data_IF_951707553894
#
_entry.id   IF_951707553894
#
_cell.length_a   1.000
_cell.length_b   1.000
_cell.length_c   1.000
_cell.angle_alpha   90.00
_cell.angle_beta   90.00
_cell.angle_gamma   90.00
#
_symmetry.space_group_name_H-M   'P 1'
#
loop_
_entity.id
_entity.type
_entity.pdbx_description
1 polymer ?
#
# COMPACT_ATOMS: atom_id res chain seq x y z
N UNK A 1 -19.03 -3.31 20.79
CA UNK A 1 -19.86 -3.76 20.40
C UNK A 1 -19.93 -3.50 18.90
N UNK A 2 -20.39 -4.50 18.44
CA UNK A 2 -20.49 -4.82 16.85
C UNK A 2 -20.98 -3.57 16.49
N UNK A 3 -20.13 -3.06 15.09
CA UNK A 3 -20.19 -2.40 14.16
C UNK A 3 -22.21 -2.36 13.62
N UNK A 4 -22.70 -1.20 13.81
CA UNK A 4 -24.17 -1.27 13.06
C UNK A 4 -23.99 -1.74 11.51
N UNK A 5 -24.83 -2.45 11.31
CA UNK A 5 -24.93 -2.94 9.85
C UNK A 5 -25.62 -1.11 8.93
N UNK A 6 -24.46 -1.11 7.81
CA UNK A 6 -25.00 0.31 7.73
C UNK A 6 -26.99 -0.10 6.78
N UNK A 7 -27.51 0.67 6.80
CA UNK A 7 -29.13 0.88 5.94
C UNK A 7 -28.32 0.37 4.49
N UNK A 8 -29.11 -0.39 3.60
CA UNK A 8 -28.87 -0.84 2.73
C UNK A 8 -29.87 0.17 1.36
N UNK A 9 -29.38 0.49 -0.18
CA UNK A 9 -29.71 1.32 -0.79
C UNK A 9 -29.70 2.59 -0.20
N UNK A 10 -28.94 3.19 0.29
CA UNK A 10 -28.89 4.88 0.61
C UNK A 10 -27.77 5.61 0.43
N UNK A 11 -28.45 6.64 -0.57
CA UNK A 11 -27.54 7.54 -0.83
C UNK A 11 -26.73 8.42 0.14
N UNK A 12 -25.41 7.81 0.45
CA UNK A 12 -24.43 8.22 1.73
C UNK A 12 -23.64 9.89 1.45
N UNK A 13 -24.45 10.42 2.14
CA UNK A 13 -23.77 11.93 2.03
C UNK A 13 -22.80 11.62 2.71
N UNK A 14 -21.55 12.70 3.06
CA UNK A 14 -20.42 12.86 4.31
C UNK A 14 -20.75 13.02 5.38
N UNK A 15 -21.32 13.73 5.47
CA UNK A 15 -22.10 13.32 6.96
C UNK A 15 -22.83 12.59 7.89
N UNK A 16 -23.94 11.69 7.03
CA UNK A 16 -24.06 9.96 7.04
C UNK A 16 -23.03 9.68 7.47
N UNK A 17 -22.02 9.32 6.51
CA UNK A 17 -20.71 8.65 6.88
C UNK A 17 -19.85 8.62 7.48
N UNK A 18 -19.74 10.29 8.38
CA UNK A 18 -19.09 10.65 9.66
C UNK A 18 -19.94 9.94 10.59
N UNK A 19 -20.92 10.54 10.74
CA UNK A 19 -22.08 9.68 12.12
C UNK A 19 -21.85 8.65 12.19
N UNK A 20 -21.82 7.53 10.93
CA UNK A 20 -21.93 5.94 11.16
C UNK A 20 -20.48 5.90 11.70
N UNK A 21 -19.60 6.41 10.97
CA UNK A 21 -18.30 6.43 12.06
C UNK A 21 -17.69 6.47 12.85
N UNK A 22 -18.17 7.90 13.59
CA UNK A 22 -18.77 7.91 15.34
C UNK A 22 -19.40 6.82 15.78
N UNK A 23 -20.45 6.64 15.44
CA UNK A 23 -21.42 5.29 16.41
C UNK A 23 -20.75 4.36 16.15
N UNK A 24 -19.72 4.23 15.23
CA UNK A 24 -19.44 2.78 15.31
C UNK A 24 -18.13 2.43 15.80
N UNK A 25 -17.61 3.84 16.54
CA UNK A 25 -15.88 4.17 16.54
C UNK A 25 -15.70 3.13 18.16
N UNK A 26 -14.43 2.95 18.41
CA UNK A 26 -13.66 2.17 19.16
C UNK A 26 -12.66 2.52 20.19
N UNK A 27 -12.62 3.20 21.29
CA UNK A 27 -11.46 3.50 21.84
C UNK A 27 -10.26 2.45 22.46
N UNK A 28 -10.51 0.81 22.65
CA UNK A 28 -9.95 0.06 22.08
C UNK A 28 -8.76 -0.06 20.84
N UNK A 29 -9.66 0.10 20.09
CA UNK A 29 -9.14 0.51 18.56
C UNK A 29 -8.10 1.20 18.31
N UNK A 30 -8.50 2.42 18.46
CA UNK A 30 -7.48 3.55 18.64
C UNK A 30 -6.29 3.19 19.56
N UNK A 31 -6.40 2.56 20.38
CA UNK A 31 -4.84 2.38 21.39
C UNK A 31 -4.29 1.17 21.02
N UNK A 32 -5.22 0.04 20.44
CA UNK A 32 -4.50 -1.29 19.60
C UNK A 32 -3.73 -0.41 17.98
N UNK A 33 -4.13 0.81 17.39
CA UNK A 33 -3.44 0.99 16.39
C UNK A 33 -2.42 1.78 16.44
N UNK A 34 -2.78 2.72 17.64
CA UNK A 34 -1.06 3.29 18.03
C UNK A 34 -0.17 2.63 18.40
N UNK A 35 -0.22 1.20 18.54
CA UNK A 35 0.61 0.22 18.77
C UNK A 35 1.40 -0.10 17.68
N UNK A 36 0.64 0.01 16.76
CA UNK A 36 1.22 -0.25 14.89
C UNK A 36 1.93 0.80 14.55
N UNK A 37 1.95 2.21 15.25
CA UNK A 37 2.53 3.57 14.44
C UNK A 37 1.51 3.94 13.97
N UNK A 38 -0.01 3.94 13.66
CA UNK A 38 -1.20 4.54 13.16
C UNK A 38 -1.29 5.97 13.92
N UNK A 39 -0.74 6.91 13.10
CA UNK A 39 -1.44 8.20 13.63
C UNK A 39 -3.20 8.14 13.74
N UNK A 40 -3.40 8.51 15.44
CA UNK A 40 -5.08 8.58 15.64
C UNK A 40 -5.64 9.86 16.03
N UNK A 41 -4.52 10.97 16.11
CA UNK A 41 -5.19 12.43 16.17
C UNK A 41 -6.73 12.69 15.77
N UNK A 42 -6.74 12.03 14.77
CA UNK A 42 -8.33 12.27 13.92
C UNK A 42 -8.29 10.83 13.81
N UNK A 43 -9.42 10.00 14.29
CA UNK A 43 -9.53 8.77 14.51
C UNK A 43 -11.16 8.58 14.89
N UNK A 44 -11.69 7.67 14.61
CA UNK A 44 -13.10 6.85 15.10
C UNK A 44 -12.27 5.64 16.28
N UNK A 45 -11.68 4.76 15.34
CA UNK A 45 -11.72 3.58 15.99
C UNK A 45 -12.09 2.32 15.25
N UNK A 46 -12.56 2.64 13.85
CA UNK A 46 -13.04 2.03 12.91
C UNK A 46 -12.13 0.95 12.08
N UNK A 47 -12.24 -0.51 12.24
CA UNK A 47 -11.13 -1.28 11.83
C UNK A 47 -11.63 -1.54 10.51
N UNK A 48 -10.27 -1.79 9.76
CA UNK A 48 -10.59 -2.47 8.11
C UNK A 48 -11.51 -3.57 8.20
N UNK A 49 -12.20 -4.03 8.80
CA UNK A 49 -12.61 -5.53 8.67
C UNK A 49 -14.25 -4.63 8.44
N UNK A 50 -14.62 -3.82 8.89
CA UNK A 50 -15.91 -2.91 9.32
C UNK A 50 -15.80 -1.94 7.77
N UNK A 51 -14.62 -1.09 7.62
CA UNK A 51 -14.74 -0.13 6.78
C UNK A 51 -14.60 -0.59 5.38
N UNK A 52 -13.80 -1.94 5.09
CA UNK A 52 -14.30 -2.42 3.74
C UNK A 52 -15.46 -3.14 3.42
N UNK A 53 -16.28 -3.71 3.48
CA UNK A 53 -17.68 -3.66 3.77
C UNK A 53 -18.13 -2.52 3.30
N UNK A 54 -18.43 -1.61 4.14
CA UNK A 54 -19.25 -0.45 4.12
C UNK A 54 -18.74 0.33 3.03
N UNK A 55 -17.48 0.46 2.72
CA UNK A 55 -17.07 0.75 1.12
C UNK A 55 -17.43 -0.18 0.05
N UNK A 56 -17.95 -0.77 0.50
CA UNK A 56 -18.64 -1.98 -1.24
C UNK A 56 -19.97 -1.56 -0.90
N UNK A 57 -20.92 -1.06 -0.09
CA UNK A 57 -22.34 -0.92 0.04
C UNK A 57 -22.07 0.76 -0.33
N UNK A 58 -21.20 1.26 0.11
CA UNK A 58 -21.17 2.93 -0.81
C UNK A 58 -20.53 3.18 -2.00
N UNK A 59 -20.16 2.03 -2.75
CA UNK A 59 -20.47 1.95 -4.69
C UNK A 59 -18.61 3.22 -4.38
N UNK A 60 -18.52 2.77 -5.49
CA UNK A 60 -17.57 4.56 -6.24
C UNK A 60 -18.05 5.89 -6.37
N UNK A 61 -17.38 6.38 -6.04
CA UNK A 61 -17.97 8.09 -5.83
C UNK A 61 -16.62 8.94 -6.31
N UNK A 62 -16.18 9.88 -7.20
CA UNK A 62 -14.89 10.42 -6.72
C UNK A 62 -15.00 11.54 -5.89
N UNK A 63 -16.49 12.45 -6.42
CA UNK A 63 -16.51 13.73 -5.48
C UNK A 63 -16.69 13.92 -4.04
N UNK A 64 -17.63 12.28 -3.87
CA UNK A 64 -17.54 12.05 -2.38
C UNK A 64 -16.43 11.67 -1.83
N UNK A 65 -15.47 10.98 -2.67
CA UNK A 65 -13.66 10.58 -2.38
C UNK A 65 -13.07 11.69 -2.04
N UNK A 66 -13.46 12.68 -2.86
CA UNK A 66 -12.74 14.21 -2.68
C UNK A 66 -13.40 14.81 -1.09
N UNK A 67 -14.60 14.89 -0.92
CA UNK A 67 -15.16 15.34 0.42
C UNK A 67 -14.39 14.59 1.48
N UNK A 68 -14.38 13.19 1.59
CA UNK A 68 -13.90 12.56 2.65
C UNK A 68 -12.74 12.24 3.02
N UNK A 69 -11.94 12.75 2.13
CA UNK A 69 -10.24 13.08 2.21
C UNK A 69 -10.25 14.18 2.95
N UNK A 70 -11.02 15.06 2.55
CA UNK A 70 -10.66 16.74 3.35
C UNK A 70 -11.25 16.53 4.44
N UNK A 71 -11.59 15.41 5.10
CA UNK A 71 -12.16 15.74 6.23
C UNK A 71 -11.22 15.46 7.81
N UNK A 72 -10.38 14.74 7.00
CA UNK A 72 -8.68 14.48 7.48
C UNK A 72 -9.23 13.65 8.52
N UNK A 73 -10.25 12.95 8.55
CA UNK A 73 -10.49 12.22 9.23
C UNK A 73 -9.74 10.42 8.82
N UNK A 74 -8.83 9.65 9.99
CA UNK A 74 -8.52 8.27 9.36
C UNK A 74 -9.29 7.41 8.63
N UNK A 75 -10.49 7.30 8.88
CA UNK A 75 -11.40 6.10 8.25
C UNK A 75 -12.23 6.37 7.46
N UNK A 76 -12.41 8.01 7.34
CA UNK A 76 -12.87 8.71 5.75
C UNK A 76 -11.87 8.73 4.80
N UNK A 77 -10.40 8.91 5.05
CA UNK A 77 -9.63 8.94 4.43
C UNK A 77 -9.15 7.55 3.80
N UNK A 78 -9.56 6.50 4.33
CA UNK A 78 -9.33 4.88 4.03
C UNK A 78 -10.85 4.47 2.92
N UNK A 79 -12.10 5.19 3.58
CA UNK A 79 -13.37 5.54 2.66
C UNK A 79 -13.00 5.51 1.55
N UNK A 80 -12.43 6.86 1.71
CA UNK A 80 -12.24 7.48 0.03
C UNK A 80 -11.36 6.74 -0.52
N UNK A 81 -9.97 6.54 -0.54
CA UNK A 81 -9.46 5.24 -1.02
C UNK A 81 -10.06 4.07 -1.73
N UNK A 82 -11.14 3.94 -0.89
CA UNK A 82 -11.90 2.49 -1.06
C UNK A 82 -13.15 2.95 -2.32
N UNK A 83 -13.59 4.08 -2.06
CA UNK A 83 -14.67 4.52 -3.11
C UNK A 83 -14.43 5.37 -4.13
N UNK A 84 -13.20 5.72 -4.57
CA UNK A 84 -12.52 6.43 -5.07
C UNK A 84 -12.73 6.03 -6.38
N UNK A 85 -12.79 6.57 -7.87
CA UNK A 85 -12.84 5.95 -9.03
C UNK A 85 -11.21 5.86 -9.82
N UNK A 86 -10.57 5.23 -10.24
CA UNK A 86 -9.14 4.83 -10.14
C UNK A 86 -8.97 6.15 -11.48
N UNK A 87 -10.08 5.93 -12.40
CA UNK A 87 -10.14 6.54 -13.73
C UNK A 87 -10.13 8.18 -13.91
N UNK A 88 -10.79 8.29 -12.68
CA UNK A 88 -10.78 10.17 -12.25
C UNK A 88 -9.63 10.61 -11.12
N UNK A 89 -8.53 9.68 -10.88
CA UNK A 89 -7.37 10.11 -9.96
C UNK A 89 -6.14 10.41 -11.13
N UNK A 90 -5.92 11.78 -11.01
CA UNK A 90 -4.53 12.50 -11.93
C UNK A 90 -3.43 12.16 -11.15
N UNK A 91 -2.35 12.26 -11.22
CA UNK A 91 -0.60 12.47 -11.32
C UNK A 91 -0.83 13.43 -10.20
N UNK A 92 -1.27 14.81 -10.42
CA UNK A 92 -1.44 15.91 -9.33
C UNK A 92 -2.19 15.31 -8.62
N UNK A 93 -3.58 14.85 -8.07
CA UNK A 93 -4.57 14.60 -6.85
C UNK A 93 -3.89 13.53 -6.31
N UNK A 94 -2.65 12.54 -6.99
CA UNK A 94 -2.27 11.89 -6.41
C UNK A 94 -0.78 12.32 -5.23
N UNK A 95 -0.70 12.83 -6.14
CA UNK A 95 0.62 13.93 -5.34
C UNK A 95 -0.10 15.00 -4.00
N UNK A 96 -0.84 15.23 -4.19
CA UNK A 96 -1.81 16.21 -3.32
C UNK A 96 -2.01 15.23 -2.19
N UNK A 97 -2.85 14.23 -2.45
CA UNK A 97 -2.99 13.12 -1.53
C UNK A 97 -1.69 12.23 -0.64
N UNK A 98 -0.51 12.78 -1.24
CA UNK A 98 0.62 11.69 -1.05
C UNK A 98 1.25 13.13 -0.03
N UNK A 99 1.23 14.42 -0.12
CA UNK A 99 1.49 15.45 1.10
C UNK A 99 1.20 15.50 2.32
N UNK A 100 0.09 14.69 2.01
CA UNK A 100 -1.00 14.54 3.41
C UNK A 100 -0.44 12.75 4.24
N UNK A 101 0.36 12.22 3.48
CA UNK A 101 0.53 10.99 3.93
C UNK A 101 1.45 10.65 4.98
N UNK A 102 0.67 10.21 6.37
CA UNK A 102 0.93 10.44 8.05
C UNK A 102 1.08 8.85 8.27
N UNK A 103 0.54 7.93 7.68
CA UNK A 103 0.92 6.70 8.30
C UNK A 103 1.23 5.17 7.13
N UNK A 104 1.66 4.35 7.47
CA UNK A 104 1.78 3.25 6.49
C UNK A 104 0.66 2.57 5.91
N UNK A 105 -0.80 2.61 6.80
CA UNK A 105 -1.43 1.86 6.81
C UNK A 105 -2.84 2.70 4.94
N UNK A 106 -2.17 3.85 5.08
CA UNK A 106 -3.32 5.21 4.33
C UNK A 106 -2.08 4.96 3.23
N UNK A 107 -0.71 4.82 3.47
CA UNK A 107 0.32 4.47 1.83
C UNK A 107 -0.18 3.60 1.20
N UNK A 108 0.02 2.36 1.93
CA UNK A 108 -0.53 0.87 1.31
C UNK A 108 -1.99 1.07 0.45
N UNK A 109 -2.94 1.66 0.87
CA UNK A 109 -4.41 1.59 0.35
C UNK A 109 -4.10 2.29 -0.89
N UNK A 110 -3.49 3.42 -0.49
CA UNK A 110 -3.63 4.81 -1.79
C UNK A 110 -2.55 4.18 -2.85
N UNK A 111 -1.35 3.41 -2.61
CA UNK A 111 -0.56 2.91 -3.58
C UNK A 111 -1.41 1.79 -4.80
N UNK A 112 -2.51 1.12 -3.93
CA UNK A 112 -2.96 0.17 -4.56
C UNK A 112 -3.70 1.22 -5.66
N UNK A 113 -4.74 2.38 -5.00
CA UNK A 113 -5.80 2.99 -6.05
C UNK A 113 -4.68 3.81 -6.98
N UNK A 114 -3.62 4.54 -6.81
CA UNK A 114 -2.09 5.05 -7.95
C UNK A 114 -2.09 3.44 -8.73
N UNK A 115 -1.98 2.69 -8.87
CA UNK A 115 -1.65 1.06 -9.42
C UNK A 115 -2.63 1.62 -10.15
N UNK A 116 -4.14 1.18 -9.75
CA UNK A 116 -5.00 1.33 -10.57
C UNK A 116 -5.56 1.75 -11.67
N UNK A 117 -5.07 3.57 -10.91
CA UNK A 117 -5.22 4.78 -11.62
C UNK A 117 -4.19 4.65 -13.08
N UNK A 118 -3.11 3.83 -13.20
CA UNK A 118 -2.14 3.36 -14.37
C UNK A 118 -0.91 4.72 -14.08
N UNK A 119 -0.52 4.91 -13.04
CA UNK A 119 0.44 5.96 -12.35
C UNK A 119 1.68 5.46 -11.59
N UNK A 120 1.73 4.19 -12.07
CA UNK A 120 2.92 3.53 -11.74
C UNK A 120 4.41 4.11 -12.51
N UNK A 121 4.58 4.42 -13.39
CA UNK A 121 6.03 5.00 -14.22
C UNK A 121 6.16 6.27 -14.02
N UNK A 122 5.06 7.02 -13.80
CA UNK A 122 5.27 8.26 -13.54
C UNK A 122 5.72 8.73 -11.77
N UNK A 123 4.65 7.89 -11.69
CA UNK A 123 4.57 8.85 -9.79
C UNK A 123 6.16 7.51 -8.92
N UNK A 124 6.67 6.52 -9.39
CA UNK A 124 7.18 5.75 -8.66
C UNK A 124 8.82 6.27 -8.31
N UNK A 125 9.37 6.83 -9.85
CA UNK A 125 10.61 7.20 -9.67
C UNK A 125 10.56 8.95 -8.84
N UNK A 126 9.23 8.75 -9.09
CA UNK A 126 9.35 11.01 -8.55
C UNK A 126 9.47 10.70 -6.76
N UNK A 127 8.44 9.63 -6.43
CA UNK A 127 8.56 9.13 -5.21
C UNK A 127 9.16 8.69 -4.38
N UNK A 128 9.91 7.71 -5.00
CA UNK A 128 11.25 7.69 -4.34
C UNK A 128 12.13 8.32 -4.21
N UNK A 129 12.06 9.36 -4.91
CA UNK A 129 13.44 10.18 -4.93
C UNK A 129 12.97 11.57 -3.56
N UNK A 130 11.47 11.61 -3.07
CA UNK A 130 11.47 12.64 -2.25
C UNK A 130 11.79 12.19 -0.97
N UNK A 131 12.00 13.09 -0.19
CA UNK A 131 12.65 12.72 1.01
C UNK A 131 11.56 12.39 2.41
N UNK A 132 10.27 13.06 1.79
CA UNK A 132 9.72 12.71 3.17
C UNK A 132 8.63 10.93 3.19
N UNK A 133 9.49 10.29 4.42
CA UNK A 133 9.19 8.88 4.89
C UNK A 133 8.18 8.27 4.12
N UNK A 134 6.67 8.56 4.34
CA UNK A 134 5.84 8.33 3.88
C UNK A 134 5.08 8.39 1.91
N UNK A 135 6.13 9.41 1.50
CA UNK A 135 6.17 9.65 -0.25
C UNK A 135 7.06 8.62 -0.83
N UNK A 136 8.15 8.42 0.02
CA UNK A 136 9.26 7.51 -0.49
C UNK A 136 8.59 6.16 -0.28
N UNK A 137 7.78 6.09 1.05
CA UNK A 137 7.17 4.47 0.91
C UNK A 137 5.85 4.12 0.29
N UNK A 138 5.67 4.96 -0.43
CA UNK A 138 4.54 4.83 -1.66
C UNK A 138 4.90 4.26 -2.90
N UNK A 139 6.61 5.04 -3.22
CA UNK A 139 6.79 4.23 -4.46
C UNK A 139 6.97 2.61 -4.45
N UNK A 140 7.18 2.40 -3.49
CA UNK A 140 8.04 0.83 -2.75
C UNK A 140 6.65 -0.18 -2.73
N UNK A 141 5.74 0.56 -2.30
CA UNK A 141 4.38 0.16 -1.84
C UNK A 141 3.89 0.13 -3.35
N UNK A 142 3.33 0.75 -4.22
CA UNK A 142 3.06 0.58 -5.88
C UNK A 142 3.85 -0.07 -6.35
N UNK A 143 5.19 -0.52 -6.81
CA UNK A 143 5.80 -1.82 -6.91
C UNK A 143 5.31 -2.77 -6.01
N UNK A 144 4.85 -3.22 -5.37
CA UNK A 144 4.84 -4.29 -4.21
C UNK A 144 3.16 -4.72 -4.83
N UNK A 145 2.18 -3.44 -4.85
CA UNK A 145 0.70 -3.36 -5.59
C UNK A 145 1.07 -4.50 -7.17
N UNK A 146 1.76 -2.99 -7.74
CA UNK A 146 1.88 -3.25 -9.28
C UNK A 146 2.33 -5.33 -9.60
N UNK A 147 3.37 -5.44 -8.98
CA UNK A 147 3.93 -6.89 -9.23
C UNK A 147 2.50 -7.77 -8.81
N UNK A 148 1.80 -7.57 -7.95
CA UNK A 148 0.44 -8.77 -7.38
C UNK A 148 -0.74 -8.66 -8.69
N UNK A 149 -0.76 -7.51 -9.23
CA UNK A 149 -2.33 -6.96 -9.70
C UNK A 149 -2.07 -6.80 -11.08
N UNK A 150 -1.06 -6.20 -11.46
CA UNK A 150 -0.47 -6.35 -12.86
C UNK A 150 -0.22 -7.11 -13.93
N UNK A 151 -0.80 -8.45 -13.95
CA UNK A 151 -0.68 -9.54 -14.38
C UNK A 151 -0.44 -9.52 -16.00
N UNK A 152 -0.81 -8.81 -16.21
CA UNK A 152 -0.86 -8.62 -17.82
C UNK A 152 0.63 -7.87 -18.36
N UNK A 153 1.54 -6.73 -17.62
CA UNK A 153 2.29 -6.00 -17.66
C UNK A 153 3.58 -6.79 -17.90
N UNK A 154 4.82 -6.61 -19.09
CA UNK A 154 5.55 -7.58 -18.86
C UNK A 154 6.58 -7.54 -17.85
N UNK A 155 7.41 -8.52 -17.61
CA UNK A 155 7.77 -9.11 -16.69
C UNK A 155 9.29 -8.15 -16.64
N UNK A 156 9.81 -7.93 -17.76
CA UNK A 156 10.86 -6.79 -17.91
C UNK A 156 10.85 -5.82 -17.52
N UNK A 157 9.95 -4.97 -17.43
CA UNK A 157 9.16 -3.84 -16.16
C UNK A 157 9.54 -4.15 -14.98
N UNK A 158 9.18 -4.80 -14.46
CA UNK A 158 9.59 -5.78 -13.08
C UNK A 158 10.71 -5.70 -12.60
N UNK A 159 11.74 -6.19 -13.58
CA UNK A 159 13.23 -6.46 -13.38
C UNK A 159 13.98 -5.19 -13.32
N UNK A 160 13.53 -3.83 -14.57
CA UNK A 160 14.07 -2.77 -14.41
C UNK A 160 13.78 -2.15 -13.47
N UNK A 161 13.26 -2.64 -12.70
CA UNK A 161 12.64 -1.50 -11.24
C UNK A 161 13.59 -2.04 -9.89
N UNK A 162 14.66 -3.13 -10.08
CA UNK A 162 14.99 -4.15 -9.61
C UNK A 162 16.40 -2.66 -8.79
N UNK A 163 17.35 -2.12 -9.96
CA UNK A 163 17.98 -1.59 -9.64
C UNK A 163 17.75 0.24 -8.72
N UNK A 164 16.15 0.18 -9.13
CA UNK A 164 15.83 1.01 -7.83
C UNK A 164 15.32 0.84 -6.40
N UNK A 165 15.17 -0.25 -6.42
CA UNK A 165 15.16 -1.24 -4.80
C UNK A 165 16.51 -1.42 -4.26
N UNK A 166 17.72 -1.51 -5.16
CA UNK A 166 18.82 -1.54 -4.38
C UNK A 166 19.23 -0.17 -4.02
N UNK A 167 18.98 1.26 -5.02
CA UNK A 167 19.61 2.26 -4.62
C UNK A 167 18.77 2.67 -3.07
N UNK A 168 17.73 2.06 -2.87
CA UNK A 168 17.25 2.69 -1.69
C UNK A 168 17.62 1.28 -0.06
N UNK A 169 17.78 0.85 -0.51
CA UNK A 169 17.98 -0.85 -0.08
C UNK A 169 18.71 0.34 1.56
N UNK A 170 19.61 1.07 1.33
CA UNK A 170 20.56 1.77 2.65
C UNK A 170 19.42 2.86 3.32
N UNK A 171 18.34 3.06 3.12
CA UNK A 171 17.05 3.90 3.98
C UNK A 171 16.59 3.21 5.03
N UNK A 172 17.43 3.86 6.51
CA UNK A 172 17.25 3.53 7.79
C UNK A 172 16.03 3.33 8.49
N UNK A 173 15.22 4.04 7.45
CA UNK A 173 13.43 4.59 8.31
C UNK A 173 12.65 3.14 7.91
N UNK A 174 11.97 2.89 9.20
CA UNK A 174 11.20 1.51 9.40
C UNK A 174 10.43 1.61 8.21
N UNK A 175 9.80 2.43 7.71
CA UNK A 175 8.64 2.55 6.85
C UNK A 175 8.91 2.01 5.47
N UNK A 176 10.03 3.19 5.27
CA UNK A 176 10.76 2.73 3.81
C UNK A 176 11.58 1.71 4.06
N UNK A 177 12.24 1.15 4.70
CA UNK A 177 13.08 -0.02 4.51
C UNK A 177 12.00 -1.67 4.31
N UNK A 178 11.02 -1.54 4.44
CA UNK A 178 10.17 -2.62 5.09
C UNK A 178 8.96 -2.47 3.67
N UNK A 179 8.78 -1.53 3.17
CA UNK A 179 8.31 -1.45 1.52
C UNK A 179 8.74 -1.86 0.89
N UNK A 180 10.46 -1.25 0.93
CA UNK A 180 11.89 -1.72 -0.16
C UNK A 180 12.06 -3.23 0.07
N UNK A 181 11.96 -4.01 1.11
CA UNK A 181 11.94 -5.12 1.52
C UNK A 181 10.58 -6.00 0.71
N UNK A 182 9.54 -5.45 1.03
CA UNK A 182 8.03 -5.75 0.22
C UNK A 182 8.00 -5.67 -1.21
N UNK A 183 8.35 -4.86 -1.82
CA UNK A 183 8.43 -4.67 -3.18
C UNK A 183 9.60 -5.61 -3.67
N UNK A 184 10.72 -5.82 -3.73
CA UNK A 184 11.82 -6.94 -3.66
C UNK A 184 10.86 -8.37 -3.98
N UNK A 185 10.52 -8.72 -3.01
CA UNK A 185 9.88 -10.14 -2.17
C UNK A 185 8.89 -10.13 -3.26
N UNK A 186 7.90 -9.25 -3.52
CA UNK A 186 6.35 -9.16 -4.27
C UNK A 186 6.64 -9.83 -5.82
N UNK A 187 7.70 -8.78 -6.17
CA UNK A 187 8.95 -9.35 -7.72
C UNK A 187 9.35 -10.33 -7.72
N UNK A 188 10.20 -10.73 -6.99
CA UNK A 188 10.25 -12.35 -6.94
C UNK A 188 9.06 -13.62 -6.68
N UNK A 189 8.00 -12.88 -5.78
CA UNK A 189 7.08 -14.27 -6.19
C UNK A 189 5.93 -13.93 -7.43
N UNK A 190 6.10 -12.94 -8.32
CA UNK A 190 5.09 -12.84 -9.51
C UNK A 190 5.33 -14.17 -10.05
N UNK A 191 6.77 -14.54 -10.79
CA UNK A 191 6.40 -15.41 -11.36
C UNK A 191 8.07 -16.12 -11.45
N UNK A 192 8.09 -17.22 -12.41
CA UNK A 192 9.62 -17.51 -12.59
C UNK A 192 10.36 -16.31 -13.23
N UNK A 193 10.70 -15.93 -14.18
CA UNK A 193 11.20 -15.22 -15.15
C UNK A 193 11.73 -13.80 -14.27
N UNK A 194 10.69 -13.60 -13.23
CA UNK A 194 11.19 -12.13 -12.16
C UNK A 194 12.16 -12.92 -10.84
N UNK A 195 11.43 -14.09 -10.40
CA UNK A 195 12.47 -14.69 -9.79
C UNK A 195 13.24 -15.01 -9.17
N UNK A 196 14.30 -15.25 -10.22
CA UNK A 196 15.91 -15.67 -10.34
C UNK A 196 16.64 -14.04 -10.42
N UNK A 197 15.92 -12.91 -11.18
CA UNK A 197 16.76 -11.62 -10.88
C UNK A 197 16.32 -11.03 -9.04
N UNK A 198 15.46 -11.20 -9.14
CA UNK A 198 14.98 -10.58 -7.67
C UNK A 198 16.03 -11.58 -6.30
N UNK A 199 16.00 -12.86 -6.89
CA UNK A 199 16.91 -13.73 -5.50
C UNK A 199 18.35 -13.31 -5.67
N UNK A 200 19.07 -13.14 -7.48
CA UNK A 200 19.73 -12.65 -7.23
C UNK A 200 20.11 -11.41 -6.73
N UNK A 201 19.38 -10.35 -6.56
CA UNK A 201 19.65 -8.95 -5.88
C UNK A 201 19.38 -9.55 -4.54
N UNK A 202 18.68 -10.11 -3.96
CA UNK A 202 18.72 -10.50 -2.29
C UNK A 202 19.49 -11.10 -1.82
N UNK A 203 20.10 -11.91 -2.19
CA UNK A 203 21.46 -12.50 -1.87
C UNK A 203 22.61 -11.56 -2.39
N UNK A 204 22.59 -10.25 -2.90
CA UNK A 204 23.74 -9.11 -3.15
C UNK A 204 23.35 -8.60 -1.63
N UNK A 205 22.30 -8.40 -1.24
CA UNK A 205 21.77 -7.40 -0.46
C UNK A 205 22.03 -8.03 0.73
N UNK A 206 21.70 -9.58 1.29
CA UNK A 206 22.58 -9.95 2.09
C UNK A 206 23.26 -10.50 2.82
N UNK A 207 24.32 -10.00 1.53
CA UNK A 207 25.79 -10.03 2.05
C UNK A 207 26.74 -8.46 2.37
N UNK A 208 25.91 -7.51 2.62
CA UNK A 208 25.64 -6.14 2.57
C UNK A 208 26.77 -6.25 3.99
N UNK A 209 27.46 -4.75 4.28
CA UNK A 209 27.75 -4.34 5.44
C UNK A 209 26.94 -3.46 5.77
N UNK A 210 25.69 -2.63 5.03
CA UNK A 210 25.02 -1.58 5.81
C UNK A 210 24.35 -2.75 6.60
N UNK A 211 23.74 -2.40 7.71
CA UNK A 211 22.57 -2.98 8.22
C UNK A 211 21.43 -3.13 7.92
N UNK A 212 21.38 -2.18 7.43
CA UNK A 212 19.43 -1.78 6.59
C UNK A 212 19.40 -3.08 5.49
N UNK A 213 20.20 -2.56 4.42
CA UNK A 213 20.51 -3.20 3.63
C UNK A 213 20.86 -4.60 3.79
N UNK A 214 21.39 -5.58 4.47
CA UNK A 214 21.55 -6.65 4.92
C UNK A 214 20.47 -7.22 5.25
N UNK A 215 19.49 -6.90 6.65
CA UNK A 215 18.17 -6.87 6.76
C UNK A 215 16.94 -7.13 5.67
N UNK A 216 17.06 -6.28 4.49
CA UNK A 216 16.28 -6.59 3.64
C UNK A 216 16.38 -7.91 3.13
N UNK A 217 17.72 -7.76 2.67
CA UNK A 217 18.56 -8.89 1.98
C UNK A 217 17.99 -10.19 2.32
N UNK A 218 18.27 -10.68 3.64
CA UNK A 218 18.46 -11.78 4.60
C UNK A 218 16.84 -12.57 4.69
N UNK A 219 15.87 -10.77 4.64
CA UNK A 219 14.25 -11.79 4.69
C UNK A 219 13.87 -12.10 3.17
N UNK A 220 14.23 -11.29 2.49
CA UNK A 220 13.77 -11.36 1.30
C UNK A 220 14.26 -12.62 0.55
N UNK A 221 15.46 -13.56 0.89
CA UNK A 221 16.36 -14.52 0.65
C UNK A 221 15.32 -15.49 1.73
N UNK A 222 15.35 -15.31 2.70
CA UNK A 222 14.19 -16.36 2.97
C UNK A 222 12.97 -16.77 2.93
N UNK A 223 12.08 -15.42 2.41
CA UNK A 223 11.08 -15.97 1.73
C UNK A 223 10.96 -16.31 0.46
N UNK A 224 12.10 -16.00 -0.42
CA UNK A 224 12.07 -16.70 -2.02
C UNK A 224 12.29 -18.05 -1.94
N UNK A 225 13.73 -17.92 -0.90
CA UNK A 225 14.15 -19.88 -0.95
C UNK A 225 12.73 -20.63 -0.22
N UNK A 226 11.54 -20.54 0.09
CA UNK A 226 10.64 -21.00 0.75
C UNK A 226 10.28 -22.31 -0.72
N UNK A 227 10.01 -23.38 0.41
CA UNK A 227 9.54 -24.29 -0.34
C UNK A 227 8.19 -24.38 -1.43
N UNK A 228 7.70 -23.32 -0.29
CA UNK A 228 6.14 -23.29 -0.58
C UNK A 228 5.68 -22.19 -1.62
N UNK A 229 6.49 -21.02 -1.90
CA UNK A 229 6.99 -20.05 -2.71
C UNK A 229 7.25 -20.82 -3.86
N UNK A 230 8.54 -21.39 -3.94
CA UNK A 230 8.82 -22.21 -5.18
C UNK A 230 7.98 -23.20 -5.84
N UNK A 231 7.25 -24.09 -5.20
CA UNK A 231 6.18 -24.68 -5.49
C UNK A 231 4.57 -24.33 -6.47
N UNK A 232 4.47 -22.78 -5.40
CA UNK A 232 3.66 -22.14 -6.05
C UNK A 232 4.09 -21.45 -6.96
N UNK A 233 5.25 -21.06 -7.60
CA UNK A 233 6.28 -20.72 -8.84
C UNK A 233 6.19 -21.27 -9.83
N UNK A 234 6.37 -22.59 -9.60
CA UNK A 234 6.37 -23.79 -10.43
C UNK A 234 5.06 -24.39 -11.01
N UNK A 235 4.11 -24.55 -10.24
CA UNK A 235 2.60 -24.58 -10.36
C UNK A 235 1.95 -23.41 -11.66
N UNK A 236 2.62 -22.05 -11.50
CA UNK A 236 1.97 -21.50 -12.29
C UNK A 236 2.88 -21.30 -13.90
N UNK A 237 3.47 -22.42 -14.26
CA UNK A 237 4.01 -22.40 -15.53
C UNK A 237 2.92 -23.50 -16.18
N UNK A 238 2.07 -24.59 -15.83
CA UNK A 238 1.69 -25.06 -15.90
C UNK A 238 -0.18 -24.76 -16.94
#
# INVERSE_FOLDING_TARGET
MAPRRPPENADYTVPDILAWLEASGSADNIAGMQRFGIKTDKAFGVGNAALRPFGKTLGRNHERALELWQTGFREARLLALFTDEPGRVSPTHAREMAADFNSWEIVDIASDLFVDAGHLDELVPEFAADEREFVRRTAFAMIAWAAVHLKKRDDADFIALLPLIERYATDPRNFVKKAVNWALRQIGKRNLTCHAPALGLAEKLAASQDKTTRWIGKDAVRELTDDKIRQRLASKQR
#
